data_IF_180717289227
#
_entry.id   IF_180717289227
#
_cell.length_a   1.000
_cell.length_b   1.000
_cell.length_c   1.000
_cell.angle_alpha   90.00
_cell.angle_beta   90.00
_cell.angle_gamma   90.00
#
_symmetry.space_group_name_H-M   'P 1'
#
loop_
_entity.id
_entity.type
_entity.pdbx_description
1 polymer ?
#
# COMPACT_ATOMS: atom_id res chain seq x y z
N UNK A 1 8.07 -13.39 -13.27
CA UNK A 1 7.55 -12.79 -13.89
C UNK A 1 7.02 -11.22 -13.87
N UNK A 2 6.77 -10.49 -14.85
CA UNK A 2 6.37 -8.99 -14.52
C UNK A 2 5.16 -8.50 -14.35
N UNK A 3 4.53 -7.92 -13.46
CA UNK A 3 3.14 -7.60 -13.05
C UNK A 3 2.96 -6.38 -13.94
N UNK A 4 1.92 -5.81 -14.64
CA UNK A 4 1.32 -4.89 -14.89
C UNK A 4 1.26 -3.43 -14.10
N UNK A 5 0.71 -3.74 -12.60
CA UNK A 5 0.42 -2.75 -11.65
C UNK A 5 0.77 -3.34 -10.57
N UNK A 6 1.35 -2.66 -9.75
CA UNK A 6 1.25 -2.86 -8.39
C UNK A 6 0.61 -1.12 -7.78
N UNK A 7 0.03 -1.44 -7.11
CA UNK A 7 -0.43 -0.37 -6.11
C UNK A 7 -0.36 -0.06 -4.51
N UNK A 8 0.02 0.74 -4.47
CA UNK A 8 0.71 0.71 -2.49
C UNK A 8 -0.57 1.43 -2.05
N UNK A 9 -1.05 1.15 -1.09
CA UNK A 9 -2.04 1.51 -0.26
C UNK A 9 -1.31 1.65 1.03
N UNK A 10 -1.53 3.08 1.51
CA UNK A 10 -0.59 3.24 2.53
C UNK A 10 -1.70 4.96 3.46
N UNK A 11 -1.37 5.65 5.05
CA UNK A 11 -1.89 7.03 5.23
C UNK A 11 -1.15 8.12 4.44
N UNK A 12 -1.97 8.95 4.36
CA UNK A 12 -1.91 10.20 4.02
C UNK A 12 -2.18 11.02 4.75
N UNK A 13 -3.60 11.35 4.64
CA UNK A 13 -3.92 12.56 5.76
C UNK A 13 -3.44 12.75 7.16
N UNK A 14 -3.07 11.82 8.07
CA UNK A 14 -2.56 11.92 9.22
C UNK A 14 -0.57 12.40 9.32
N UNK A 15 -0.22 11.92 7.98
CA UNK A 15 1.49 12.78 8.19
C UNK A 15 1.17 14.10 6.89
N UNK A 16 0.40 14.69 6.87
CA UNK A 16 0.05 15.88 6.35
C UNK A 16 -0.71 16.96 7.20
N UNK A 17 0.16 18.33 7.36
CA UNK A 17 0.13 19.55 8.18
C UNK A 17 0.10 20.26 6.74
N UNK A 18 -1.25 20.72 6.63
CA UNK A 18 -1.31 22.19 5.88
C UNK A 18 -1.11 21.45 4.31
N UNK A 19 0.55 21.90 3.40
CA UNK A 19 1.06 21.30 2.44
C UNK A 19 2.21 20.76 2.51
N UNK A 20 2.50 20.47 3.76
CA UNK A 20 4.07 19.32 4.52
C UNK A 20 3.56 18.11 4.66
N UNK A 21 4.15 17.28 4.45
CA UNK A 21 4.21 16.34 4.79
C UNK A 21 5.11 15.81 6.42
N UNK A 22 4.59 15.37 6.90
CA UNK A 22 5.36 15.35 8.79
C UNK A 22 6.02 14.52 9.27
N UNK A 23 5.65 13.08 8.41
CA UNK A 23 6.62 12.09 9.01
C UNK A 23 7.95 11.90 8.01
N UNK A 24 9.06 12.31 8.07
CA UNK A 24 10.17 11.93 6.66
C UNK A 24 10.60 10.53 7.16
N UNK A 25 10.43 9.83 8.50
CA UNK A 25 11.10 8.42 8.29
C UNK A 25 10.29 7.64 7.21
N UNK A 26 8.87 7.58 7.32
CA UNK A 26 7.90 7.29 6.75
C UNK A 26 7.92 7.76 5.03
N UNK A 27 8.36 8.72 4.74
CA UNK A 27 8.30 9.38 3.33
C UNK A 27 9.57 8.70 2.59
N UNK A 28 10.36 8.53 3.31
CA UNK A 28 11.61 7.20 3.47
C UNK A 28 11.26 6.33 2.90
N UNK A 29 10.69 5.83 3.71
CA UNK A 29 10.49 4.26 3.75
C UNK A 29 9.34 4.06 2.51
N UNK A 30 9.08 4.88 2.23
CA UNK A 30 7.42 4.74 0.96
C UNK A 30 8.35 4.87 -0.31
N UNK A 31 9.04 5.69 -0.33
CA UNK A 31 9.66 6.15 -1.55
C UNK A 31 10.71 4.72 -1.84
N UNK A 32 11.53 4.30 -0.60
CA UNK A 32 11.91 3.08 -0.85
C UNK A 32 11.11 1.80 -1.45
N UNK A 33 9.93 1.82 -0.77
CA UNK A 33 9.31 0.83 -1.19
C UNK A 33 8.67 0.67 -2.67
N UNK A 34 8.23 2.01 -2.88
CA UNK A 34 8.04 2.81 -4.58
C UNK A 34 9.26 2.01 -5.22
N UNK A 35 10.44 1.91 -5.17
CA UNK A 35 11.79 1.72 -6.00
C UNK A 35 11.61 0.36 -5.71
N UNK A 36 11.11 -0.88 -5.07
CA UNK A 36 11.31 -2.12 -4.80
C UNK A 36 10.37 -2.49 -5.55
N UNK A 37 9.26 -1.56 -5.75
CA UNK A 37 7.66 -2.32 -6.72
C UNK A 37 7.90 -2.04 -7.94
N UNK A 38 8.99 -0.96 -8.40
CA UNK A 38 9.47 -0.96 -9.53
C UNK A 38 9.81 -1.94 -10.15
N UNK A 39 10.83 -2.70 -9.68
CA UNK A 39 11.93 -3.56 -9.80
C UNK A 39 10.80 -5.20 -10.55
N UNK A 40 9.16 -5.08 -9.89
CA UNK A 40 8.13 -6.05 -10.22
C UNK A 40 7.32 -5.45 -11.35
N UNK A 41 7.43 -4.42 -11.62
CA UNK A 41 5.75 -4.00 -12.38
C UNK A 41 6.11 -2.99 -13.18
N UNK A 42 5.33 -2.86 -14.30
CA UNK A 42 5.28 -1.93 -15.52
C UNK A 42 5.48 -0.34 -14.70
N UNK A 43 4.17 -0.31 -13.85
CA UNK A 43 4.01 0.82 -13.57
C UNK A 43 3.63 0.18 -11.63
N UNK A 44 3.71 1.27 -10.93
CA UNK A 44 3.76 1.55 -9.43
C UNK A 44 2.54 2.67 -9.36
N UNK A 45 1.53 2.55 -8.86
CA UNK A 45 0.81 3.82 -8.12
C UNK A 45 1.06 4.20 -6.49
N UNK A 46 1.15 5.24 -6.71
CA UNK A 46 1.47 5.68 -5.22
C UNK A 46 0.88 6.70 -5.26
N UNK A 47 -0.39 7.14 -4.44
CA UNK A 47 -1.32 8.56 -4.56
C UNK A 47 -0.41 9.48 -4.02
N UNK A 48 0.32 9.51 -2.72
CA UNK A 48 1.50 10.25 -2.27
C UNK A 48 2.30 10.81 -3.21
N UNK A 49 2.89 10.13 -4.02
CA UNK A 49 3.82 11.13 -5.63
C UNK A 49 2.94 11.73 -6.26
N UNK A 50 1.71 11.08 -6.52
CA UNK A 50 0.63 11.79 -7.63
C UNK A 50 0.49 13.26 -6.64
N UNK A 51 0.33 13.58 -5.79
CA UNK A 51 0.02 14.01 -5.03
C UNK A 51 1.41 15.16 -4.54
N UNK A 52 2.29 15.00 -4.33
CA UNK A 52 3.29 15.68 -4.37
C UNK A 52 3.77 15.69 -2.55
N UNK A 53 3.31 14.69 -1.99
CA UNK A 53 3.53 14.86 -0.67
C UNK A 53 2.52 15.78 -0.05
N UNK A 54 1.65 16.40 -0.69
CA UNK A 54 0.67 17.22 -0.05
C UNK A 54 0.63 18.80 -0.38
N UNK A 55 1.73 19.07 -1.53
CA UNK A 55 1.71 20.15 -2.49
C UNK A 55 0.71 19.91 -2.88
N UNK A 56 0.15 19.48 -3.47
CA UNK A 56 -0.77 19.00 -4.60
C UNK A 56 -1.81 17.97 -4.41
N UNK A 57 -2.44 18.41 -2.78
CA UNK A 57 -3.59 17.51 -1.99
C UNK A 57 -4.36 17.12 -3.37
N UNK A 58 -5.15 16.11 -3.56
CA UNK A 58 -6.45 16.07 -4.53
C UNK A 58 -7.61 15.69 -3.30
N UNK A 59 -8.78 16.64 -3.51
CA UNK A 59 -9.55 16.95 -2.43
C UNK A 59 -11.01 16.33 -3.32
N UNK A 60 -11.52 16.56 -4.55
CA UNK A 60 -12.16 16.39 -5.46
C UNK A 60 -11.36 15.45 -6.01
N UNK A 61 -12.32 14.48 -6.57
CA UNK A 61 -12.34 13.35 -7.72
C UNK A 61 -10.86 12.33 -7.38
N UNK A 62 -10.53 11.92 -6.49
CA UNK A 62 -9.35 11.50 -5.82
C UNK A 62 -10.01 9.93 -5.87
N UNK A 63 -11.33 9.84 -5.23
CA UNK A 63 -11.80 8.88 -5.09
C UNK A 63 -11.62 7.52 -6.27
N UNK A 64 -12.54 8.55 -7.52
CA UNK A 64 -13.06 7.73 -8.75
C UNK A 64 -11.61 7.62 -9.45
N UNK A 65 -10.17 8.44 -9.48
CA UNK A 65 -9.11 8.19 -10.01
C UNK A 65 -8.51 7.07 -9.12
N UNK A 66 -8.47 6.84 -7.99
CA UNK A 66 -7.56 5.75 -6.85
C UNK A 66 -8.78 4.34 -7.60
N UNK A 67 -10.14 4.66 -7.73
CA UNK A 67 -10.86 3.69 -7.92
C UNK A 67 -10.58 2.88 -9.16
N UNK A 68 -10.22 3.35 -10.20
CA UNK A 68 -10.15 3.60 -11.57
C UNK A 68 -8.49 2.89 -11.97
N UNK A 69 -7.27 3.21 -11.15
CA UNK A 69 -6.08 2.54 -10.61
C UNK A 69 -5.86 1.14 -10.11
N UNK A 70 -7.33 1.19 -9.11
CA UNK A 70 -7.48 -0.38 -8.24
C UNK A 70 -7.81 -1.18 -9.36
N UNK A 71 -8.47 -1.18 -10.41
CA UNK A 71 -9.41 -1.51 -11.51
C UNK A 71 -8.36 -2.84 -12.40
N UNK A 72 -7.21 -1.76 -12.80
CA UNK A 72 -6.26 -2.45 -13.43
C UNK A 72 -5.04 -2.71 -12.71
N UNK A 73 -4.85 -2.91 -11.25
CA UNK A 73 -3.73 -3.56 -10.08
C UNK A 73 -3.70 -5.15 -10.17
N UNK A 74 -2.38 -5.72 -10.60
CA UNK A 74 -2.29 -7.10 -10.35
C UNK A 74 -1.73 -7.47 -8.88
N UNK A 75 -1.06 -6.78 -8.22
CA UNK A 75 -1.00 -6.86 -6.50
C UNK A 75 -1.26 -5.08 -5.81
N UNK A 76 -1.61 -5.42 -4.57
CA UNK A 76 -1.49 -4.50 -3.71
C UNK A 76 -0.51 -4.41 -2.44
N UNK A 77 -0.08 -3.35 -2.56
CA UNK A 77 0.94 -3.81 -1.15
C UNK A 77 0.47 -2.89 -0.35
N UNK A 78 -0.13 -3.12 1.27
CA UNK A 78 -0.64 -2.33 1.88
C UNK A 78 -0.47 -1.67 3.32
N UNK A 79 -0.10 -0.78 3.57
CA UNK A 79 0.26 -0.21 4.74
C UNK A 79 -0.73 0.55 5.55
N UNK A 80 -1.75 -0.19 6.20
CA UNK A 80 -3.03 -0.33 6.73
C UNK A 80 -3.19 0.94 8.23
N UNK A 81 -2.50 0.68 8.94
CA UNK A 81 -2.15 1.49 10.23
C UNK A 81 -3.33 1.43 10.83
N UNK A 82 -4.32 2.92 11.15
CA UNK A 82 -5.21 3.23 11.25
C UNK A 82 -5.58 3.79 10.34
N UNK A 83 -5.60 4.23 8.99
CA UNK A 83 -6.47 4.66 7.64
C UNK A 83 -7.27 4.38 7.33
N UNK A 84 -8.16 5.05 7.74
CA UNK A 84 -9.75 4.51 7.01
C UNK A 84 -9.48 4.71 5.12
N UNK A 85 -9.00 5.52 4.82
CA UNK A 85 -8.59 5.33 3.61
C UNK A 85 -8.15 3.63 2.81
N UNK A 86 -6.99 3.54 3.30
CA UNK A 86 -6.16 2.55 3.32
C UNK A 86 -7.16 1.40 3.49
N UNK A 87 -8.27 1.36 4.42
CA UNK A 87 -9.17 0.18 4.71
C UNK A 87 -10.40 0.33 3.42
N UNK A 88 -10.76 1.40 3.09
CA UNK A 88 -11.33 1.19 1.63
C UNK A 88 -10.76 0.87 0.43
N UNK A 89 -9.71 0.83 0.29
CA UNK A 89 -8.85 0.52 -0.89
C UNK A 89 -8.71 -0.87 -0.84
N UNK A 90 -8.53 -1.25 0.75
CA UNK A 90 -8.31 -3.18 0.86
C UNK A 90 -9.47 -3.88 0.78
N UNK A 91 -10.96 -2.79 0.49
CA UNK A 91 -12.31 -3.48 0.52
C UNK A 91 -12.79 -3.42 -1.36
N UNK A 92 -12.00 -2.69 -1.87
CA UNK A 92 -12.26 -2.84 -3.10
C UNK A 92 -11.41 -3.94 -3.66
N UNK A 93 -9.78 -3.99 -3.18
CA UNK A 93 -8.58 -4.97 -4.24
C UNK A 93 -9.88 -6.62 -3.54
N UNK A 94 -10.47 -6.22 -2.02
CA UNK A 94 -10.90 -8.11 -2.18
C UNK A 94 -12.02 -8.27 -2.99
N UNK A 95 -13.08 -7.15 -2.97
CA UNK A 95 -14.33 -7.24 -3.35
C UNK A 95 -13.67 -7.64 -5.16
N UNK A 96 -12.37 -7.43 -5.70
CA UNK A 96 -12.05 -7.30 -7.32
C UNK A 96 -11.29 -8.56 -7.30
N UNK A 97 -10.79 -9.24 -6.02
CA UNK A 97 -10.03 -10.53 -5.95
C UNK A 97 -8.52 -10.39 -6.35
N UNK A 98 -8.60 -9.25 -6.26
CA UNK A 98 -6.74 -8.71 -6.12
C UNK A 98 -5.87 -9.19 -5.47
N UNK A 99 -4.69 -9.55 -5.32
CA UNK A 99 -3.76 -10.35 -4.62
C UNK A 99 -3.55 -8.91 -3.81
N UNK A 100 -3.05 -9.22 -2.27
CA UNK A 100 -2.46 -8.42 -1.14
C UNK A 100 -1.24 -9.11 -0.29
N UNK A 101 -0.37 -7.68 -0.53
CA UNK A 101 0.65 -8.13 0.42
C UNK A 101 0.29 -6.93 1.44
N UNK A 102 0.13 -7.76 2.89
CA UNK A 102 -0.41 -6.89 3.89
C UNK A 102 0.49 -6.82 4.94
N UNK A 103 1.04 -5.44 5.25
CA UNK A 103 1.96 -5.07 6.26
C UNK A 103 1.20 -4.36 7.68
N UNK A 104 1.41 -5.32 8.64
CA UNK A 104 0.67 -5.28 9.86
C UNK A 104 1.63 -5.06 11.17
N UNK A 105 1.70 -4.29 12.18
CA UNK A 105 2.22 -3.99 12.94
C UNK A 105 2.00 -5.05 14.30
N UNK A 106 3.26 -5.65 14.89
CA UNK A 106 2.27 -6.71 15.76
C UNK A 106 2.50 -5.59 17.19
N UNK A 107 2.43 -4.83 17.15
CA UNK A 107 2.20 -3.50 18.14
C UNK A 107 0.81 -2.69 18.42
N UNK A 108 0.36 -3.08 16.91
CA UNK A 108 -1.32 -2.20 16.63
C UNK A 108 -2.45 -3.23 16.76
N UNK A 109 -3.72 -2.91 17.33
CA UNK A 109 -5.05 -3.77 16.68
C UNK A 109 -5.16 -3.39 15.74
N UNK A 110 -6.05 -4.21 14.91
CA UNK A 110 -6.48 -4.35 13.59
C UNK A 110 -7.60 -4.63 13.83
N UNK A 111 -8.52 -3.97 13.19
CA UNK A 111 -10.24 -4.66 12.79
C UNK A 111 -10.34 -6.11 12.27
N UNK A 112 -11.54 -6.72 12.71
CA UNK A 112 -11.50 -8.25 12.14
C UNK A 112 -11.51 -8.25 10.69
N UNK A 113 -11.63 -7.39 9.94
CA UNK A 113 -12.36 -6.65 8.75
C UNK A 113 -10.75 -6.85 8.10
N UNK A 114 -10.26 -6.51 8.34
CA UNK A 114 -8.54 -6.33 8.08
C UNK A 114 -7.83 -7.61 7.68
N UNK A 115 -8.03 -8.09 9.10
CA UNK A 115 -7.41 -9.28 9.30
C UNK A 115 -8.25 -10.68 8.66
N UNK A 116 -9.42 -10.38 8.39
CA UNK A 116 -9.66 -11.79 7.96
C UNK A 116 -10.22 -11.17 5.71
N UNK A 117 -9.39 -10.42 5.82
CA UNK A 117 -9.42 -10.46 4.26
C UNK A 117 -9.33 -11.58 3.64
N UNK A 118 -8.35 -12.33 4.20
CA UNK A 118 -8.02 -13.70 3.95
C UNK A 118 -8.35 -14.95 3.40
N UNK A 119 -10.03 -14.33 4.20
CA UNK A 119 -10.84 -15.49 3.24
C UNK A 119 -11.58 -15.32 2.34
N UNK A 120 -11.12 -13.77 1.57
CA UNK A 120 -12.25 -13.21 0.51
C UNK A 120 -11.80 -13.73 -0.61
N UNK A 121 -9.92 -13.14 -0.21
CA UNK A 121 -9.20 -12.98 -1.45
C UNK A 121 -7.24 -13.21 -1.31
N UNK A 122 -6.20 -13.63 -2.27
CA UNK A 122 -5.21 -14.06 -2.11
C UNK A 122 -4.38 -13.61 -0.81
N UNK A 123 -4.17 -13.30 0.19
CA UNK A 123 -3.63 -12.51 1.49
C UNK A 123 -2.40 -12.73 1.74
N UNK A 124 -1.41 -12.26 1.92
CA UNK A 124 -0.02 -12.67 2.44
C UNK A 124 0.17 -11.05 3.63
N UNK A 125 0.89 -11.79 4.47
CA UNK A 125 1.15 -10.84 5.84
C UNK A 125 2.19 -10.88 6.42
N UNK A 126 3.06 -9.51 6.37
CA UNK A 126 4.63 -9.33 6.85
C UNK A 126 4.18 -8.66 7.57
N UNK A 127 4.20 -9.38 9.31
CA UNK A 127 4.42 -8.50 10.69
C UNK A 127 5.98 -7.98 10.74
N UNK A 128 5.58 -6.67 11.11
CA UNK A 128 6.63 -5.78 11.82
C UNK A 128 6.79 -5.10 13.13
N UNK A 129 7.93 -4.89 13.77
CA UNK A 129 7.46 -4.51 15.23
C UNK A 129 8.09 -2.93 15.45
N UNK A 130 7.08 -2.71 15.15
CA UNK A 130 6.82 -1.21 15.68
C UNK A 130 7.49 -0.13 14.44
N UNK A 131 9.12 -0.38 13.49
CA UNK A 131 9.78 -0.21 12.53
C UNK A 131 9.42 -0.17 10.96
N UNK A 132 9.50 0.21 10.50
CA UNK A 132 9.44 -0.19 9.06
C UNK A 132 10.97 0.52 8.40
N UNK A 133 11.84 -0.42 8.46
CA UNK A 133 13.10 -0.84 8.31
C UNK A 133 13.31 -1.56 6.93
N UNK A 134 14.89 -2.10 6.28
CA UNK A 134 15.10 -2.43 5.34
C UNK A 134 15.01 -4.00 5.59
N UNK A 135 15.10 -4.34 6.88
CA UNK A 135 14.56 -5.72 6.51
C UNK A 135 13.40 -6.18 6.10
N UNK A 136 12.40 -5.49 6.52
CA UNK A 136 10.74 -5.02 5.58
C UNK A 136 11.03 -5.11 4.59
N UNK A 137 11.84 -4.36 3.94
CA UNK A 137 12.01 -3.82 2.40
C UNK A 137 12.46 -5.28 2.05
N UNK A 138 13.28 -5.97 2.52
CA UNK A 138 13.95 -7.46 1.83
C UNK A 138 12.74 -8.00 1.76
N UNK A 139 12.10 -8.24 2.74
CA UNK A 139 10.77 -9.32 2.99
C UNK A 139 10.01 -9.00 1.83
N UNK A 140 9.53 -7.65 2.01
CA UNK A 140 8.68 -7.16 0.47
C UNK A 140 8.92 -7.79 -0.72
N UNK A 141 10.48 -7.33 -1.09
CA UNK A 141 10.82 -7.81 -2.52
C UNK A 141 10.96 -8.90 -2.67
N UNK A 142 10.91 -9.97 -1.40
CA UNK A 142 11.08 -11.81 -1.74
C UNK A 142 9.71 -11.52 -1.43
N UNK A 143 8.64 -11.33 -1.44
CA UNK A 143 7.33 -12.38 -1.33
C UNK A 143 6.69 -11.47 -2.60
N UNK A 144 6.90 -10.40 -2.90
CA UNK A 144 6.84 -9.98 -4.86
C UNK A 144 7.02 -10.73 -5.65
N UNK A 145 8.24 -10.98 -5.45
CA UNK A 145 8.92 -12.33 -6.34
C UNK A 145 8.04 -13.30 -6.24
N UNK A 146 7.94 -13.92 -5.22
CA UNK A 146 6.88 -15.07 -4.74
C UNK A 146 5.78 -15.04 -5.67
N UNK A 147 4.62 -13.79 -5.14
CA UNK A 147 3.77 -13.98 -5.72
C UNK A 147 3.46 -13.22 -7.23
N UNK A 148 4.66 -12.97 -8.01
CA UNK A 148 4.71 -13.13 -9.51
C UNK A 148 5.14 -14.29 -10.06
N UNK A 149 5.40 -15.12 -9.39
CA UNK A 149 5.57 -16.73 -9.90
C UNK A 149 4.28 -17.35 -10.00
N UNK A 150 2.70 -16.98 -9.09
CA UNK A 150 1.84 -17.10 -8.91
C UNK A 150 0.88 -16.83 -9.85
#
# INVERSE_FOLDING_TARGET
DFMKKIFIACPISKYIDGDKFINNDFKIFIEELYNVCQKHASKVFLALRREEYGKKLMKDTCTELDFEEMKTTDLVVAIPEDSKGTAVELGWASCMKIKILLLLDSNQRYTPLISGLKDITDVETIWYDGNLNKDVLTNIDNMIKKKSKE
#
